data_IF_368023580899
#
_entry.id   IF_368023580899
#
_cell.length_a   1.000
_cell.length_b   1.000
_cell.length_c   1.000
_cell.angle_alpha   90.00
_cell.angle_beta   90.00
_cell.angle_gamma   90.00
#
_symmetry.space_group_name_H-M   'P 1'
#
loop_
_entity.id
_entity.type
_entity.pdbx_description
1 polymer ?
#
# COMPACT_ATOMS: atom_id res chain seq x y z
N UNK A 1 -53.94 0.45 -51.88
CA UNK A 1 -52.47 -0.35 -53.22
C UNK A 1 -51.24 -0.37 -52.99
N UNK A 2 -50.88 -1.06 -52.23
CA UNK A 2 -49.20 -0.95 -51.74
C UNK A 2 -48.54 -0.78 -52.61
N UNK A 3 -47.06 0.95 -53.02
CA UNK A 3 -46.02 0.29 -53.73
C UNK A 3 -44.76 0.43 -52.90
N UNK A 4 -43.99 -0.61 -53.21
CA UNK A 4 -42.77 -1.35 -52.63
C UNK A 4 -41.61 -0.11 -53.37
N UNK A 5 -40.56 0.38 -53.02
CA UNK A 5 -39.65 0.43 -53.89
C UNK A 5 -38.51 0.74 -52.40
N UNK A 6 -37.51 -0.24 -52.62
CA UNK A 6 -36.23 -0.47 -51.96
C UNK A 6 -35.29 0.89 -52.13
N UNK A 7 -34.81 1.55 -51.25
CA UNK A 7 -33.27 2.07 -51.46
C UNK A 7 -32.33 1.82 -49.90
N UNK A 8 -31.28 0.92 -50.35
CA UNK A 8 -30.14 0.79 -49.90
C UNK A 8 -28.95 1.79 -48.87
N UNK A 9 -28.33 1.70 -48.15
CA UNK A 9 -27.21 1.76 -47.96
C UNK A 9 -26.57 3.28 -47.41
N UNK A 10 -26.24 3.59 -46.30
CA UNK A 10 -25.07 4.32 -45.94
C UNK A 10 -24.89 5.17 -44.64
N UNK A 11 -24.51 5.02 -43.38
CA UNK A 11 -22.93 4.86 -43.53
C UNK A 11 -22.54 4.34 -41.35
N UNK A 12 -21.88 3.80 -41.26
CA UNK A 12 -21.58 3.62 -39.79
C UNK A 12 -21.30 4.18 -38.82
N UNK A 13 -22.20 3.91 -37.75
CA UNK A 13 -21.63 5.18 -36.47
C UNK A 13 -20.33 4.56 -36.01
N UNK A 14 -19.33 4.63 -36.24
CA UNK A 14 -17.68 4.44 -35.69
C UNK A 14 -17.97 5.44 -34.40
N UNK A 15 -18.89 5.28 -32.86
CA UNK A 15 -18.66 5.64 -31.92
C UNK A 15 -16.95 5.13 -31.96
N UNK A 16 -16.20 6.17 -32.21
CA UNK A 16 -14.77 5.93 -31.42
C UNK A 16 -15.02 5.80 -30.05
N UNK A 17 -15.43 5.12 -29.69
CA UNK A 17 -14.71 4.88 -27.80
C UNK A 17 -13.56 5.29 -27.60
N UNK A 18 -13.25 6.17 -27.09
CA UNK A 18 -12.29 7.11 -26.60
C UNK A 18 -11.24 5.98 -25.47
N UNK A 19 -10.70 4.68 -25.88
CA UNK A 19 -10.52 4.43 -24.43
C UNK A 19 -9.17 5.62 -24.29
N UNK A 20 -9.73 6.55 -23.14
CA UNK A 20 -9.22 7.63 -22.40
C UNK A 20 -8.63 6.37 -21.00
N UNK A 21 -7.22 6.47 -21.41
CA UNK A 21 -6.79 4.67 -20.64
C UNK A 21 -6.86 5.80 -19.49
N UNK A 22 -7.34 5.26 -18.32
CA UNK A 22 -7.59 5.69 -16.87
C UNK A 22 -6.21 5.92 -16.15
N UNK A 23 -5.61 6.82 -16.31
CA UNK A 23 -4.28 7.49 -15.77
C UNK A 23 -4.84 7.29 -14.05
N UNK A 24 -4.44 5.84 -13.52
CA UNK A 24 -4.47 6.34 -12.20
C UNK A 24 -3.33 6.84 -11.68
N UNK A 25 -3.53 7.96 -10.66
CA UNK A 25 -2.60 8.51 -10.28
C UNK A 25 -1.72 7.56 -9.39
N UNK A 26 -0.21 7.62 -9.29
CA UNK A 26 0.10 7.10 -8.59
C UNK A 26 -0.63 7.12 -7.05
N UNK A 27 -0.22 5.97 -6.14
CA UNK A 27 -1.28 6.35 -4.68
C UNK A 27 -0.11 7.37 -4.20
N UNK A 28 -0.97 8.12 -3.22
CA UNK A 28 -0.36 9.18 -2.35
C UNK A 28 0.97 8.31 -1.50
N UNK A 29 2.30 8.89 -1.35
CA UNK A 29 2.76 8.42 -0.24
C UNK A 29 2.58 8.67 0.97
N UNK A 30 2.48 8.43 1.74
CA UNK A 30 1.86 7.75 3.14
C UNK A 30 2.95 9.00 3.77
N UNK A 31 2.37 9.87 5.05
CA UNK A 31 3.48 10.80 5.40
C UNK A 31 3.95 10.23 6.47
N UNK A 32 5.62 10.49 6.53
CA UNK A 32 6.26 9.62 6.99
C UNK A 32 6.37 9.87 8.91
N UNK A 33 6.36 11.26 8.57
CA UNK A 33 6.50 12.06 10.49
C UNK A 33 4.87 11.24 10.98
N UNK A 34 3.50 10.24 10.10
CA UNK A 34 2.70 9.94 10.97
C UNK A 34 3.05 8.14 11.69
N UNK A 35 4.36 7.81 11.02
CA UNK A 35 4.48 6.41 11.00
C UNK A 35 5.12 6.11 12.33
N UNK A 36 4.83 4.85 12.52
CA UNK A 36 4.89 4.77 14.17
C UNK A 36 4.35 5.84 15.41
N UNK A 37 5.18 4.69 16.50
CA UNK A 37 5.37 5.34 17.89
C UNK A 37 5.69 6.66 17.80
N UNK A 38 5.15 7.89 18.33
CA UNK A 38 5.27 9.47 18.79
C UNK A 38 6.38 9.63 19.64
N UNK A 39 7.38 10.78 19.53
CA UNK A 39 8.53 10.64 20.60
C UNK A 39 7.63 10.59 21.98
N UNK A 40 7.97 10.41 23.45
CA UNK A 40 7.18 10.78 24.49
C UNK A 40 5.61 9.61 24.70
N UNK A 41 5.55 8.97 23.45
CA UNK A 41 4.39 7.70 23.76
C UNK A 41 5.45 6.47 24.33
N UNK A 42 4.52 5.76 25.12
CA UNK A 42 4.78 4.37 25.59
C UNK A 42 5.25 3.39 24.75
N UNK A 43 6.39 3.08 24.82
CA UNK A 43 6.32 1.93 23.50
C UNK A 43 5.94 0.42 23.74
N UNK A 44 5.20 -0.04 23.15
CA UNK A 44 4.53 -1.53 22.75
C UNK A 44 5.19 -2.33 23.62
N UNK A 45 4.87 -2.85 24.50
CA UNK A 45 4.92 -4.39 25.14
C UNK A 45 5.33 -5.51 23.91
N UNK A 46 6.41 -5.86 24.57
CA UNK A 46 6.48 -7.57 23.43
C UNK A 46 7.25 -8.85 24.03
N UNK A 47 7.06 -9.92 23.39
CA UNK A 47 7.59 -11.04 23.99
C UNK A 47 7.80 -11.56 22.13
N UNK A 48 9.61 -11.42 21.98
CA UNK A 48 10.11 -12.11 21.08
C UNK A 48 11.53 -13.13 21.19
N UNK A 49 11.37 -14.04 20.13
CA UNK A 49 12.76 -14.86 20.62
C UNK A 49 13.84 -14.06 19.72
N UNK A 50 15.14 -14.36 20.77
CA UNK A 50 16.27 -13.69 20.40
C UNK A 50 17.17 -14.90 19.23
N UNK A 51 18.48 -14.25 18.78
CA UNK A 51 18.72 -15.14 17.68
C UNK A 51 19.32 -16.62 18.01
N UNK A 52 19.36 -16.74 19.95
CA UNK A 52 19.32 -18.13 20.46
C UNK A 52 18.01 -18.88 21.05
N UNK A 53 17.04 -18.13 20.31
CA UNK A 53 15.65 -18.71 20.30
C UNK A 53 14.97 -18.79 22.32
N UNK A 54 15.96 -17.92 22.97
CA UNK A 54 15.53 -17.03 24.17
C UNK A 54 14.47 -16.53 23.74
N UNK A 55 13.57 -16.32 24.79
CA UNK A 55 12.37 -15.18 24.90
C UNK A 55 12.79 -13.28 25.47
N UNK A 56 12.83 -12.45 24.82
CA UNK A 56 12.67 -11.19 25.17
C UNK A 56 11.82 -10.52 25.62
N UNK A 57 11.97 -9.59 25.98
CA UNK A 57 10.69 -8.83 26.47
C UNK A 57 10.96 -7.43 26.82
N UNK A 58 10.55 -6.18 26.58
CA UNK A 58 10.55 -5.46 26.49
C UNK A 58 11.35 -4.88 28.20
N UNK A 59 10.52 -5.34 29.35
CA UNK A 59 11.34 -5.02 30.84
C UNK A 59 12.95 -5.95 30.68
N UNK A 60 13.27 -7.17 29.95
CA UNK A 60 14.35 -7.70 30.09
C UNK A 60 15.43 -6.60 29.82
N UNK A 61 14.97 -6.20 28.55
CA UNK A 61 16.03 -5.37 27.78
C UNK A 61 16.36 -4.30 28.36
N UNK A 62 15.58 -3.44 28.99
CA UNK A 62 15.46 -2.47 29.99
C UNK A 62 16.68 -2.29 30.95
N UNK A 63 18.25 -0.90 30.41
CA UNK A 63 18.73 -1.00 31.45
C UNK A 63 18.32 0.59 31.94
N UNK A 64 19.44 0.73 33.41
CA UNK A 64 19.07 2.12 33.80
C UNK A 64 19.43 3.37 32.67
N UNK A 65 19.59 3.02 31.42
CA UNK A 65 19.83 4.60 30.75
C UNK A 65 18.81 3.92 29.71
N UNK A 66 17.88 3.17 29.85
CA UNK A 66 17.33 2.69 28.55
C UNK A 66 17.63 1.59 27.79
N UNK A 67 16.67 0.99 26.27
CA UNK A 67 17.07 0.52 25.52
C UNK A 67 17.31 1.19 24.36
N UNK A 68 17.73 0.83 23.18
CA UNK A 68 17.86 0.85 21.89
C UNK A 68 17.59 0.04 21.22
N UNK A 69 16.01 -0.16 20.49
CA UNK A 69 15.22 -0.53 19.54
C UNK A 69 15.61 -0.20 17.50
N UNK A 70 16.11 -0.81 16.99
CA UNK A 70 17.03 -1.23 15.85
C UNK A 70 15.32 -2.26 14.87
N UNK A 71 14.95 -1.09 14.09
CA UNK A 71 14.18 -2.47 13.13
C UNK A 71 14.87 -2.40 11.88
N UNK A 72 14.89 -3.08 11.30
CA UNK A 72 16.09 -3.64 9.75
C UNK A 72 15.31 -4.66 9.69
N UNK A 73 14.87 -4.40 7.92
CA UNK A 73 14.89 -5.54 7.08
C UNK A 73 16.16 -6.24 6.50
N UNK A 74 16.22 -6.92 6.56
CA UNK A 74 17.13 -7.90 5.43
C UNK A 74 17.26 -7.66 4.55
N UNK A 75 18.30 -7.14 3.60
CA UNK A 75 18.25 -7.26 2.01
C UNK A 75 17.74 -9.03 1.34
N UNK A 76 16.80 -9.08 0.71
CA UNK A 76 16.85 -10.28 -0.20
C UNK A 76 17.95 -9.97 -1.21
N UNK A 77 19.43 -10.82 -0.88
CA UNK A 77 20.70 -10.83 -1.94
C UNK A 77 20.32 -12.37 -3.54
#
# INVERSE_FOLDING_TARGET
>A
MTRTLFAPVLIAMSVASVAAGQTTPPPAMPDVQTLGPQVGTKVPDFSLADQNGRTQTLESILGPKGAVLVFFRSADW
#
